data_IF_964115806368
#
_entry.id   IF_964115806368
#
_cell.length_a   1.000
_cell.length_b   1.000
_cell.length_c   1.000
_cell.angle_alpha   90.00
_cell.angle_beta   90.00
_cell.angle_gamma   90.00
#
_symmetry.space_group_name_H-M   'P 1'
#
loop_
_entity.id
_entity.type
_entity.pdbx_description
1 polymer ?
#
# COMPACT_ATOMS: atom_id res chain seq x y z
N UNK A 1 5.24 13.57 -8.39
CA UNK A 1 4.96 12.50 -9.60
C UNK A 1 3.69 11.98 -9.37
N UNK A 2 3.22 12.13 -10.74
CA UNK A 2 1.91 11.44 -11.08
C UNK A 2 1.99 9.98 -11.18
N UNK A 3 1.97 8.97 -10.28
CA UNK A 3 1.95 7.51 -10.47
C UNK A 3 0.45 7.35 -10.80
N UNK A 4 0.59 6.32 -11.98
CA UNK A 4 -0.77 5.74 -12.27
C UNK A 4 -1.23 4.50 -11.33
N UNK A 5 -2.50 4.63 -10.52
CA UNK A 5 -2.49 3.58 -9.42
C UNK A 5 -3.43 2.37 -9.92
N UNK A 6 -2.80 1.31 -9.92
CA UNK A 6 -3.23 0.42 -10.48
C UNK A 6 -3.28 -1.28 -9.92
N UNK A 7 -4.28 -2.30 -9.99
CA UNK A 7 -4.47 -3.12 -9.03
C UNK A 7 -3.16 -4.05 -9.05
N UNK A 8 -2.44 -4.68 -7.85
CA UNK A 8 -1.79 -5.44 -7.55
C UNK A 8 -0.32 -4.76 -7.50
N UNK A 9 -0.27 -3.31 -7.61
CA UNK A 9 1.00 -2.69 -6.83
C UNK A 9 0.74 -2.68 -5.43
N UNK A 10 2.02 -2.09 -5.00
CA UNK A 10 2.56 -2.28 -3.60
C UNK A 10 3.02 -0.72 -3.18
N UNK A 11 2.41 -0.58 -2.13
CA UNK A 11 2.19 0.52 -1.39
C UNK A 11 2.63 0.37 0.31
N UNK A 12 3.33 1.31 0.95
CA UNK A 12 2.96 1.76 2.15
C UNK A 12 2.17 2.50 2.60
N UNK A 13 1.80 2.27 3.83
CA UNK A 13 0.91 3.51 4.13
C UNK A 13 1.77 4.42 5.04
N UNK A 14 0.56 5.23 5.73
CA UNK A 14 1.89 6.59 6.78
C UNK A 14 2.57 6.04 7.87
N UNK A 15 1.91 4.97 8.52
CA UNK A 15 3.13 3.82 9.11
C UNK A 15 4.32 3.00 8.32
N UNK A 16 4.69 3.06 7.29
CA UNK A 16 5.32 2.40 6.92
C UNK A 16 4.86 0.58 6.65
N UNK A 17 3.33 0.36 6.52
CA UNK A 17 3.04 -0.80 6.52
C UNK A 17 2.77 -0.88 5.00
N UNK A 18 3.11 -2.29 4.65
CA UNK A 18 3.16 -2.38 3.16
C UNK A 18 1.64 -2.88 3.00
N UNK A 19 0.55 -2.52 1.80
CA UNK A 19 -0.69 -2.85 1.45
C UNK A 19 -0.47 -3.16 0.02
N UNK A 20 -1.47 -3.55 -0.67
CA UNK A 20 -1.84 -4.01 -1.92
C UNK A 20 -3.11 -3.42 -2.44
N UNK A 21 -2.83 -2.67 -3.71
CA UNK A 21 -3.97 -1.89 -4.45
C UNK A 21 -4.77 -2.98 -4.63
N UNK A 22 -6.14 -3.38 -4.94
CA UNK A 22 -7.30 -3.43 -5.14
C UNK A 22 -7.64 -3.30 -6.16
N UNK A 23 -8.46 -2.25 -6.64
CA UNK A 23 -9.04 -1.47 -7.23
C UNK A 23 -9.04 0.01 -6.82
N UNK A 24 -9.31 1.04 -8.07
CA UNK A 24 -9.78 2.22 -8.04
C UNK A 24 -10.92 2.48 -8.83
N UNK A 25 -11.73 3.00 -7.84
CA UNK A 25 -13.12 3.46 -8.15
C UNK A 25 -13.50 4.74 -7.69
N UNK A 26 -14.32 5.80 -8.62
CA UNK A 26 -15.02 6.76 -7.82
C UNK A 26 -13.74 7.52 -7.22
N UNK A 27 -12.83 7.94 -7.44
CA UNK A 27 -11.89 8.75 -6.65
C UNK A 27 -11.81 8.47 -5.17
N UNK A 28 -11.59 6.67 -4.72
CA UNK A 28 -11.33 6.17 -4.14
C UNK A 28 -10.89 4.40 -4.26
N UNK A 29 -9.73 4.64 -3.76
CA UNK A 29 -8.49 3.61 -3.66
C UNK A 29 -8.93 1.79 -2.82
N UNK A 30 -9.27 1.17 -3.20
CA UNK A 30 -9.42 0.40 -2.18
C UNK A 30 -8.25 -0.78 -2.33
N UNK A 31 -7.82 -0.93 -0.82
CA UNK A 31 -6.05 -1.53 -0.79
C UNK A 31 -6.90 -2.36 0.25
N UNK A 32 -5.92 -3.86 0.64
CA UNK A 32 -5.39 -4.56 1.40
C UNK A 32 -4.22 -4.25 2.06
N UNK A 33 -4.29 -4.72 3.70
CA UNK A 33 -3.25 -4.73 4.28
C UNK A 33 -2.67 -6.34 4.47
N UNK A 34 -1.67 -6.54 4.32
CA UNK A 34 -0.85 -8.06 4.77
C UNK A 34 -1.47 -8.24 5.81
N UNK A 35 -1.99 -7.78 6.83
CA UNK A 35 -2.56 -8.16 8.30
C UNK A 35 -4.03 -9.15 7.67
N UNK A 36 -4.49 -8.83 6.50
CA UNK A 36 -5.58 -9.35 5.78
C UNK A 36 -6.93 -8.15 5.86
N UNK A 37 -6.37 -6.89 6.81
CA UNK A 37 -7.91 -6.34 6.40
C UNK A 37 -7.63 -5.17 5.22
N UNK A 38 -8.61 -5.01 4.62
CA UNK A 38 -9.68 -4.45 3.72
C UNK A 38 -9.57 -2.94 4.10
N UNK A 39 -9.68 -2.00 3.51
CA UNK A 39 -9.59 -0.53 3.95
C UNK A 39 -9.72 0.23 2.48
N UNK A 40 -10.16 1.40 2.67
CA UNK A 40 -10.41 2.36 1.47
C UNK A 40 -10.06 3.83 1.99
N UNK A 41 -9.33 4.72 1.34
CA UNK A 41 -9.27 6.14 1.26
C UNK A 41 -9.69 7.11 0.21
N UNK A 42 -9.68 8.68 0.24
CA UNK A 42 -9.56 9.34 -1.01
C UNK A 42 -8.55 9.29 -1.98
N UNK A 43 -8.61 9.46 -3.36
CA UNK A 43 -7.58 9.11 -3.67
C UNK A 43 -6.61 10.51 -3.24
N UNK A 44 -7.04 11.41 -3.05
CA UNK A 44 -6.13 13.15 -2.46
C UNK A 44 -5.13 12.32 -1.25
N UNK A 45 -6.19 11.80 -0.31
CA UNK A 45 -5.43 11.08 0.55
C UNK A 45 -4.37 10.27 0.82
N UNK A 46 -4.90 9.42 -0.58
CA UNK A 46 -3.70 8.25 -1.02
C UNK A 46 -2.63 8.97 -1.36
N UNK A 47 -2.25 9.82 -1.91
CA UNK A 47 -1.17 10.53 -3.53
C UNK A 47 -0.58 11.06 -1.81
N UNK A 48 -1.58 11.51 -0.62
CA UNK A 48 -0.25 12.23 0.50
C UNK A 48 0.56 11.42 1.30
N UNK A 49 -0.33 10.28 1.72
CA UNK A 49 -0.48 9.52 2.49
C UNK A 49 0.48 7.88 2.68
N UNK A 50 0.25 7.54 0.96
CA UNK A 50 0.76 6.76 0.89
C UNK A 50 2.41 6.47 -0.18
N UNK A 51 3.04 5.97 0.15
CA UNK A 51 4.39 5.57 -0.69
C UNK A 51 4.40 4.16 -1.94
N UNK A 52 5.31 4.15 -2.85
CA UNK A 52 5.12 3.23 -3.93
C UNK A 52 6.09 2.40 -3.77
N UNK A 53 6.09 1.02 -3.40
CA UNK A 53 7.60 0.58 -2.75
C UNK A 53 7.55 -0.34 -4.12
N UNK A 54 8.69 -1.17 -4.59
CA UNK A 54 9.18 -2.22 -5.23
C UNK A 54 8.84 -3.21 -4.30
N UNK A 55 9.13 -4.92 -5.13
CA UNK A 55 9.19 -6.42 -4.54
C UNK A 55 10.63 -6.44 -3.76
N UNK A 56 11.48 -5.15 -3.84
CA UNK A 56 12.59 -5.91 -3.34
C UNK A 56 12.39 -4.81 -2.43
N UNK A 57 11.89 -3.89 -1.41
CA UNK A 57 11.60 -2.80 -0.63
C UNK A 57 10.58 -3.77 -0.08
N UNK A 58 9.49 -4.41 -0.60
CA UNK A 58 8.26 -5.14 0.27
C UNK A 58 9.09 -6.51 1.24
N UNK A 59 9.96 -7.01 0.65
CA UNK A 59 10.82 -8.38 1.27
C UNK A 59 11.25 -8.02 1.98
N UNK A 60 11.86 -6.73 2.16
CA UNK A 60 12.78 -6.20 2.83
C UNK A 60 12.37 -5.82 4.28
N UNK A 61 10.92 -5.09 4.17
CA UNK A 61 9.65 -4.83 5.33
C UNK A 61 9.53 -6.37 5.62
N UNK A 62 9.14 -7.16 4.67
CA UNK A 62 8.62 -8.61 5.56
C UNK A 62 9.79 -9.43 6.50
N UNK A 63 10.97 -9.13 5.86
CA UNK A 63 11.73 -9.82 6.60
C UNK A 63 12.10 -9.20 8.37
N UNK A 64 11.98 -7.75 7.87
CA UNK A 64 12.65 -6.94 9.42
C UNK A 64 10.91 -7.13 10.18
N UNK A 65 9.87 -7.60 9.63
CA UNK A 65 8.51 -7.94 10.41
C UNK A 65 8.67 -9.37 11.17
N UNK A 66 9.21 -10.35 10.34
CA UNK A 66 9.63 -11.60 10.58
C UNK A 66 10.72 -11.88 12.02
N UNK A 67 11.72 -10.60 11.94
CA UNK A 67 12.56 -11.12 13.26
C UNK A 67 12.04 -10.34 14.44
N UNK A 68 11.14 -9.33 14.42
CA UNK A 68 10.99 -8.79 15.46
C UNK A 68 9.77 -9.62 16.23
N UNK A 69 9.61 -10.87 16.16
CA UNK A 69 8.48 -11.73 16.58
C UNK A 69 8.98 -12.72 17.34
#
# INVERSE_FOLDING_TARGET
MFALIQRGQIYTDSAGYPIKILRCINNTVLYRRMDGRTQSVKINDFNELFERIDHQEYRQILAETEQEN
#
